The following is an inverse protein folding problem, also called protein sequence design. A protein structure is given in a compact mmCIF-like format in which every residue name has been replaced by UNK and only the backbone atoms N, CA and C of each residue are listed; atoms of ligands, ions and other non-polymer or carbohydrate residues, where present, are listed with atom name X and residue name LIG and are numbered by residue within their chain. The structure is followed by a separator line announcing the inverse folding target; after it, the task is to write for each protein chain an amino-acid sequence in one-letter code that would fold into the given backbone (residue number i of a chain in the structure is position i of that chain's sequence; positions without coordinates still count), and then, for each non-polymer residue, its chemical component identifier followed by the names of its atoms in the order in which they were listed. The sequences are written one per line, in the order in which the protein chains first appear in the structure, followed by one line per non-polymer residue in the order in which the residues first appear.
data_IF_124396134432
#
_entry.id   IF_124396134432
#
_cell.length_a   1.000
_cell.length_b   1.000
_cell.length_c   1.000
_cell.angle_alpha   90.00
_cell.angle_beta   90.00
_cell.angle_gamma   90.00
#
_symmetry.space_group_name_H-M   'P 1'
#
loop_
_entity.id
_entity.type
_entity.pdbx_description
1 polymer ?
#
# COMPACT_ATOMS: atom_id res chain seq x y z
N UNK A 1 -5.90 -50.46 6.11
CA UNK A 1 -5.82 -49.44 7.01
C UNK A 1 -4.79 -48.35 6.06
N UNK A 2 -5.46 -47.28 5.02
CA UNK A 2 -4.47 -46.29 4.67
C UNK A 2 -4.45 -45.47 5.42
N UNK A 3 -2.94 -44.80 5.19
CA UNK A 3 -2.52 -43.80 5.87
C UNK A 3 -1.71 -42.77 5.86
N UNK A 4 -2.30 -41.79 5.32
CA UNK A 4 -2.23 -40.46 4.60
C UNK A 4 -0.73 -39.90 5.18
N UNK A 5 0.59 -39.63 4.85
CA UNK A 5 1.47 -39.21 5.55
C UNK A 5 1.08 -37.26 5.41
N UNK A 6 1.72 -36.86 6.23
CA UNK A 6 1.23 -35.48 6.64
C UNK A 6 2.30 -34.95 5.17
N UNK A 7 1.58 -33.36 5.34
CA UNK A 7 2.19 -32.85 3.62
C UNK A 7 3.59 -32.07 4.58
N UNK A 8 4.63 -32.39 3.75
CA UNK A 8 6.14 -32.42 3.46
C UNK A 8 6.52 -30.72 4.57
N UNK A 9 5.16 -29.57 3.93
CA UNK A 9 5.81 -28.40 4.14
C UNK A 9 5.58 -28.25 6.08
N UNK A 10 4.54 -29.28 6.50
CA UNK A 10 4.42 -29.50 7.83
C UNK A 10 5.38 -29.48 8.89
N UNK A 11 6.61 -30.11 8.41
CA UNK A 11 8.08 -30.59 8.89
C UNK A 11 9.06 -29.60 9.24
N UNK A 12 8.41 -28.20 8.35
CA UNK A 12 8.93 -27.25 8.51
C UNK A 12 8.79 -25.91 9.03
N UNK A 13 7.61 -25.78 9.78
CA UNK A 13 6.85 -25.14 10.41
C UNK A 13 7.94 -25.09 11.78
N UNK A 14 8.09 -23.64 11.95
CA UNK A 14 8.30 -23.56 13.44
C UNK A 14 7.46 -22.62 13.97
N UNK A 15 7.56 -22.17 15.38
CA UNK A 15 6.14 -21.23 16.19
C UNK A 15 6.99 -20.14 15.25
N UNK A 16 6.15 -19.37 15.42
CA UNK A 16 6.59 -17.76 15.01
C UNK A 16 7.23 -17.12 16.41
N UNK A 17 7.67 -15.93 15.84
CA UNK A 17 8.75 -15.10 16.92
C UNK A 17 7.64 -14.79 18.19
N UNK A 18 7.94 -14.92 19.08
CA UNK A 18 7.58 -14.46 20.26
C UNK A 18 7.56 -12.57 20.24
N UNK A 19 6.04 -12.19 20.06
CA UNK A 19 5.59 -10.68 20.01
C UNK A 19 5.13 -10.49 21.39
N UNK A 20 5.31 -9.22 21.43
CA UNK A 20 4.60 -8.20 22.75
C UNK A 20 3.35 -7.61 22.80
N UNK A 21 2.41 -7.12 23.41
CA UNK A 21 1.48 -6.37 23.28
C UNK A 21 1.84 -4.92 23.67
N UNK A 22 1.97 -4.30 22.45
CA UNK A 22 2.31 -2.77 22.62
C UNK A 22 1.18 -2.24 23.22
N UNK A 23 1.22 -1.08 23.87
CA UNK A 23 0.17 -0.26 24.08
C UNK A 23 -0.55 0.77 22.82
N UNK A 24 -1.86 1.14 22.62
CA UNK A 24 -3.10 1.13 22.03
C UNK A 24 -2.68 2.99 22.01
N UNK A 25 -1.77 3.65 20.72
CA UNK A 25 -2.00 5.04 21.16
C UNK A 25 -3.13 5.61 19.92
N UNK A 26 -3.34 6.77 20.79
CA UNK A 26 -4.53 7.58 20.32
C UNK A 26 -3.49 8.41 19.66
N UNK A 27 -3.28 8.98 17.85
CA UNK A 27 -2.62 9.90 17.52
C UNK A 27 -3.47 11.30 17.42
N UNK A 28 -2.72 12.28 17.42
CA UNK A 28 -3.16 13.98 17.88
C UNK A 28 -2.78 14.66 16.56
N UNK A 29 -3.62 15.95 16.50
CA UNK A 29 -2.98 16.81 15.45
C UNK A 29 -2.41 17.84 16.59
N UNK A 30 -1.06 18.17 15.83
CA UNK A 30 -0.12 19.22 16.59
C UNK A 30 -0.92 20.80 16.01
N UNK A 31 -1.12 21.45 16.57
CA UNK A 31 -1.90 22.64 15.71
C UNK A 31 -0.99 23.27 15.34
N UNK A 32 0.38 23.67 15.54
CA UNK A 32 1.11 24.89 15.55
C UNK A 32 1.47 23.91 13.53
N UNK A 33 1.86 22.60 13.46
CA UNK A 33 2.92 21.91 13.08
C UNK A 33 2.14 21.34 11.60
N UNK A 34 0.22 20.81 12.32
CA UNK A 34 -0.71 20.40 11.58
C UNK A 34 -0.24 18.93 11.35
N UNK A 35 0.46 18.57 12.03
CA UNK A 35 1.17 16.99 11.54
C UNK A 35 0.58 15.91 12.50
N UNK A 36 0.10 14.49 12.23
CA UNK A 36 -0.14 13.56 13.39
C UNK A 36 0.98 13.03 14.10
N UNK A 37 0.69 13.20 15.50
CA UNK A 37 1.84 12.62 16.37
C UNK A 37 1.08 11.33 17.59
N UNK A 38 2.09 10.59 18.19
CA UNK A 38 1.58 10.16 18.93
C UNK A 38 2.44 10.88 20.08
N UNK A 39 1.95 10.84 21.59
CA UNK A 39 2.36 11.68 22.36
C UNK A 39 2.95 10.06 23.39
N UNK A 40 3.99 9.38 23.88
CA UNK A 40 3.85 8.77 24.78
C UNK A 40 3.79 9.33 26.34
N UNK A 41 4.16 7.83 27.20
CA UNK A 41 3.90 8.74 28.63
C UNK A 41 4.44 9.22 29.15
N UNK A 42 5.65 9.71 28.76
CA UNK A 42 6.91 10.26 28.76
C UNK A 42 6.73 12.38 28.55
N UNK A 43 5.72 12.07 27.63
CA UNK A 43 5.28 13.35 26.90
C UNK A 43 6.52 13.70 25.50
N UNK A 44 6.75 12.74 25.28
CA UNK A 44 7.67 12.73 23.67
C UNK A 44 6.80 12.54 23.14
N UNK A 45 6.99 13.08 21.76
CA UNK A 45 6.23 13.30 20.41
C UNK A 45 6.85 12.37 19.56
N UNK A 46 6.31 11.50 18.81
CA UNK A 46 6.43 10.30 17.54
C UNK A 46 5.63 11.18 16.38
N UNK A 47 6.08 11.35 15.18
CA UNK A 47 5.91 11.86 14.43
C UNK A 47 5.07 10.32 13.69
N UNK A 48 3.61 10.48 13.19
CA UNK A 48 3.29 9.21 12.34
C UNK A 48 3.61 10.24 10.82
N UNK A 49 4.99 9.93 10.49
CA UNK A 49 5.16 10.25 9.27
C UNK A 49 4.24 10.67 8.06
N UNK A 50 4.60 11.92 7.36
CA UNK A 50 4.07 12.04 6.42
C UNK A 50 3.71 10.76 5.17
N UNK A 51 2.47 11.23 4.77
CA UNK A 51 2.06 10.04 4.11
C UNK A 51 1.59 10.87 3.07
N UNK A 52 2.38 10.38 1.48
CA UNK A 52 2.84 10.91 0.31
C UNK A 52 1.35 11.34 -0.23
N UNK A 53 1.03 12.28 -0.15
CA UNK A 53 0.09 12.97 -0.98
C UNK A 53 -0.09 12.82 -2.85
N UNK A 54 -0.29 11.25 -3.03
CA UNK A 54 -0.44 10.92 -4.22
C UNK A 54 -0.93 11.72 -5.16
N UNK A 55 -0.80 12.64 -6.16
CA UNK A 55 -1.61 13.49 -6.78
C UNK A 55 -1.27 11.98 -8.28
N UNK A 56 -3.01 11.93 -7.90
CA UNK A 56 -3.73 11.07 -9.27
C UNK A 56 -3.57 11.73 -10.58
N UNK A 57 -2.92 10.78 -11.50
CA UNK A 57 -2.81 11.49 -12.68
C UNK A 57 -3.52 10.11 -13.57
N UNK A 58 -4.33 10.82 -14.86
CA UNK A 58 -5.15 10.32 -15.72
C UNK A 58 -4.39 9.95 -16.57
N UNK A 59 -4.02 8.68 -17.14
CA UNK A 59 -3.05 8.59 -18.73
C UNK A 59 -4.59 8.08 -19.19
N UNK A 60 -5.22 8.86 -20.06
CA UNK A 60 -6.27 8.10 -21.30
C UNK A 60 -5.88 7.48 -22.28
N UNK A 61 -6.22 6.36 -22.51
CA UNK A 61 -5.71 5.93 -23.83
C UNK A 61 -6.47 5.57 -24.70
N UNK A 62 -6.26 5.80 -25.78
CA UNK A 62 -7.60 5.51 -26.89
C UNK A 62 -7.02 5.18 -28.02
N UNK A 63 -7.98 4.54 -28.45
CA UNK A 63 -7.70 3.67 -29.89
C UNK A 63 -8.70 3.52 -31.43
N UNK A 64 -8.69 3.65 -32.19
CA UNK A 64 -9.65 3.33 -33.13
C UNK A 64 -10.13 2.01 -33.83
N UNK A 65 -11.16 1.77 -34.08
CA UNK A 65 -11.22 0.10 -34.66
C UNK A 65 -10.83 -0.20 -36.06
N UNK A 66 -10.30 -1.46 -36.52
CA UNK A 66 -9.76 -1.68 -37.52
C UNK A 66 -11.14 -2.28 -38.30
N UNK A 67 -11.36 -2.07 -39.88
CA UNK A 67 -11.33 -3.23 -40.58
C UNK A 67 -11.10 -4.35 -41.50
N UNK A 68 -9.95 -4.54 -40.51
CA UNK A 68 -8.72 -5.88 -40.54
C UNK A 68 -7.44 -5.79 -41.75
N UNK A 69 -8.21 -4.94 -42.56
CA UNK A 69 -7.30 -4.95 -43.97
C UNK A 69 -6.26 -4.20 -43.54
N UNK A 70 -5.80 -3.42 -42.60
CA UNK A 70 -4.76 -2.62 -41.87
C UNK A 70 -4.33 -2.95 -40.41
N UNK A 71 -3.67 -2.67 -39.69
CA UNK A 71 -3.87 -2.03 -38.18
C UNK A 71 -4.74 -1.08 -38.21
N UNK A 72 -6.06 -1.33 -37.41
CA UNK A 72 -6.53 0.04 -36.33
C UNK A 72 -6.29 -0.40 -35.30
N UNK A 73 -6.47 0.74 -34.64
CA UNK A 73 -5.88 0.62 -32.96
C UNK A 73 -6.04 0.02 -31.95
N UNK A 74 -7.50 -1.07 -32.11
CA UNK A 74 -8.69 -1.38 -31.12
C UNK A 74 -9.87 -0.54 -30.59
N UNK A 75 -10.58 -0.49 -29.28
CA UNK A 75 -11.40 0.64 -29.61
C UNK A 75 -11.70 0.48 -27.89
N UNK A 76 -11.08 0.96 -27.19
CA UNK A 76 -11.06 1.40 -25.91
C UNK A 76 -10.67 3.09 -25.90
N UNK A 77 -11.03 3.42 -24.55
CA UNK A 77 -10.76 4.77 -23.87
C UNK A 77 -10.44 4.20 -22.57
N UNK A 78 -9.92 3.34 -22.34
CA UNK A 78 -9.02 2.84 -20.94
C UNK A 78 -8.30 4.23 -20.01
N UNK A 79 -8.75 4.69 -19.02
CA UNK A 79 -8.58 5.61 -17.88
C UNK A 79 -7.43 4.84 -17.10
N UNK A 80 -5.97 4.65 -17.09
CA UNK A 80 -5.54 3.67 -16.24
C UNK A 80 -4.59 5.22 -15.33
N UNK A 81 -5.27 5.09 -13.46
CA UNK A 81 -4.69 5.71 -12.84
C UNK A 81 -2.84 5.51 -12.60
N UNK A 82 -2.94 6.30 -12.75
CA UNK A 82 -1.42 6.33 -11.91
C UNK A 82 -1.14 7.12 -10.62
N UNK A 83 0.00 7.29 -10.12
CA UNK A 83 0.27 7.78 -9.06
C UNK A 83 1.38 8.26 -8.84
N UNK A 84 2.29 9.26 -8.86
CA UNK A 84 3.10 9.85 -8.55
C UNK A 84 2.97 10.21 -7.46
N UNK A 85 4.35 9.54 -6.96
CA UNK A 85 4.61 9.14 -5.05
C UNK A 85 5.98 10.91 -5.14
N UNK A 86 5.17 11.45 -4.81
CA UNK A 86 5.93 12.93 -3.97
C UNK A 86 7.15 12.58 -2.63
N UNK A 87 7.88 12.17 -3.11
CA UNK A 87 8.49 11.56 -2.27
C UNK A 87 9.37 12.86 -1.01
N UNK A 88 8.59 13.58 -0.38
CA UNK A 88 8.47 14.45 1.11
C UNK A 88 10.18 14.00 1.25
N UNK A 89 10.98 14.76 0.94
CA UNK A 89 12.27 15.12 1.45
C UNK A 89 12.42 15.55 2.20
N UNK A 90 12.42 14.29 4.20
CA UNK A 90 13.06 15.12 5.36
C UNK A 90 14.29 14.86 5.34
#
# INVERSE_FOLDING_TARGET
MTHTPAPWGTSRMGPYAATVTLPAFTPVIDPETQIAVIVDEHGRTVELGSHGTSTSGVTPTQTTPGDGAAPGGATDSDVTESYDQDQSSG
#
